data_IF_387255273974
#
_entry.id   IF_387255273974
#
_cell.length_a   1.000
_cell.length_b   1.000
_cell.length_c   1.000
_cell.angle_alpha   90.00
_cell.angle_beta   90.00
_cell.angle_gamma   90.00
#
_symmetry.space_group_name_H-M   'P 1'
#
loop_
_entity.id
_entity.type
_entity.pdbx_description
1 polymer ?
#
# COMPACT_ATOMS: atom_id res chain seq x y z
N UNK A 1 29.27 -14.61 -1.01
CA UNK A 1 29.31 -13.60 -0.03
C UNK A 1 29.29 -14.05 1.08
N UNK A 2 29.77 -13.76 2.01
CA UNK A 2 30.01 -13.70 3.78
C UNK A 2 28.79 -12.62 3.63
N UNK A 3 27.12 -13.04 4.11
CA UNK A 3 25.94 -12.62 4.62
C UNK A 3 25.84 -11.28 5.92
N UNK A 4 26.88 -11.39 7.03
CA UNK A 4 27.11 -10.48 7.64
C UNK A 4 28.33 -9.05 7.52
N UNK A 5 29.32 -9.25 6.35
CA UNK A 5 29.72 -8.47 5.81
C UNK A 5 29.19 -8.04 4.46
N UNK A 6 28.02 -8.29 3.96
CA UNK A 6 27.27 -7.91 2.87
C UNK A 6 26.48 -6.59 2.63
N UNK A 7 26.68 -5.91 1.79
CA UNK A 7 25.61 -4.87 1.42
C UNK A 7 23.70 -5.22 1.68
N UNK A 8 23.48 -6.28 0.96
CA UNK A 8 22.57 -7.68 0.91
C UNK A 8 22.13 -7.32 2.44
N UNK A 9 22.38 -7.17 3.60
CA UNK A 9 22.30 -7.55 4.68
C UNK A 9 21.63 -6.27 5.22
N UNK A 10 22.49 -4.97 4.87
CA UNK A 10 21.74 -3.64 5.17
C UNK A 10 21.06 -3.03 4.02
N UNK A 11 20.43 -3.41 2.93
CA UNK A 11 19.20 -3.52 2.30
C UNK A 11 17.95 -3.93 2.49
N UNK A 12 18.57 -5.07 2.94
CA UNK A 12 17.12 -5.90 3.52
C UNK A 12 16.59 -5.03 5.22
N UNK A 13 17.68 -4.73 5.74
CA UNK A 13 17.02 -4.10 7.18
C UNK A 13 16.54 -2.61 6.26
N UNK A 14 16.85 -2.21 5.59
CA UNK A 14 16.75 -0.91 4.98
C UNK A 14 14.93 -0.93 4.69
N UNK A 15 15.09 -1.97 3.88
CA UNK A 15 13.79 -2.28 3.24
C UNK A 15 12.45 -2.28 3.98
N UNK A 16 13.03 -3.41 5.38
CA UNK A 16 12.32 -4.00 6.45
C UNK A 16 11.78 -2.28 7.09
N UNK A 17 12.92 -1.45 7.16
CA UNK A 17 11.77 -0.71 7.99
C UNK A 17 11.41 0.26 7.31
N UNK A 18 11.57 0.40 5.81
CA UNK A 18 10.95 1.45 4.99
C UNK A 18 9.31 1.16 4.66
N UNK A 19 9.28 -0.59 4.54
CA UNK A 19 7.80 -1.07 4.72
C UNK A 19 7.00 -0.68 5.89
N UNK A 20 7.47 -1.41 6.96
CA UNK A 20 7.10 -0.68 8.69
C UNK A 20 6.36 0.49 8.47
N UNK A 21 7.11 1.37 8.12
CA UNK A 21 6.78 2.81 8.61
C UNK A 21 5.89 3.39 7.48
N UNK A 22 5.76 2.72 6.40
CA UNK A 22 4.83 2.80 4.95
C UNK A 22 3.45 2.46 5.25
N UNK A 23 3.67 1.19 5.86
CA UNK A 23 2.52 0.58 6.43
C UNK A 23 1.57 0.99 7.59
N UNK A 24 2.78 1.94 8.56
CA UNK A 24 2.23 3.20 9.50
C UNK A 24 1.60 3.93 8.73
N UNK A 25 1.86 4.41 7.60
CA UNK A 25 1.44 6.08 7.10
C UNK A 25 0.19 5.68 6.48
N UNK A 26 0.00 4.25 5.66
CA UNK A 26 -1.24 4.33 5.51
C UNK A 26 -2.08 4.02 5.96
N UNK A 27 -2.00 3.30 7.21
CA UNK A 27 -3.04 2.93 8.97
C UNK A 27 -3.13 4.44 9.04
N UNK A 28 -2.54 5.38 8.82
CA UNK A 28 -3.09 6.75 9.42
C UNK A 28 -3.78 7.69 8.45
N UNK A 29 -3.81 7.03 7.30
CA UNK A 29 -4.56 7.87 5.99
C UNK A 29 -5.67 7.35 6.29
N UNK A 30 -5.64 5.74 6.18
CA UNK A 30 -7.25 4.73 6.40
C UNK A 30 -7.74 5.62 7.54
N UNK A 31 -7.58 5.78 8.39
CA UNK A 31 -8.24 6.50 9.84
C UNK A 31 -8.62 7.88 9.06
N UNK A 32 -7.63 8.57 8.71
CA UNK A 32 -8.30 9.96 8.07
C UNK A 32 -9.31 9.73 7.29
N UNK A 33 -9.43 8.96 6.19
CA UNK A 33 -10.57 8.60 4.97
C UNK A 33 -11.91 8.50 6.04
N UNK A 34 -11.36 7.78 7.37
CA UNK A 34 -12.72 7.25 7.88
C UNK A 34 -13.42 7.86 8.46
N UNK A 35 -12.41 9.40 9.31
CA UNK A 35 -12.61 10.82 9.77
C UNK A 35 -13.35 11.44 8.85
N UNK A 36 -13.21 11.31 7.58
CA UNK A 36 -14.04 12.20 6.74
C UNK A 36 -15.02 11.40 6.23
N UNK A 37 -16.05 10.48 6.52
CA UNK A 37 -16.56 9.65 6.18
C UNK A 37 -16.54 8.81 5.11
N UNK A 38 -15.29 8.55 4.57
CA UNK A 38 -14.54 7.34 3.35
C UNK A 38 -14.47 5.87 3.47
N UNK A 39 -15.77 5.29 4.07
CA UNK A 39 -15.41 4.00 4.65
C UNK A 39 -14.23 2.87 3.75
N UNK A 40 -15.12 2.80 2.98
CA UNK A 40 -14.32 2.56 1.19
C UNK A 40 -13.17 2.98 0.86
N UNK A 41 -13.08 3.90 0.56
CA UNK A 41 -11.44 4.57 0.44
C UNK A 41 -10.63 4.10 2.03
N UNK A 42 -11.07 3.89 2.83
CA UNK A 42 -10.49 3.39 4.21
C UNK A 42 -10.10 2.18 4.34
N UNK A 43 -10.93 1.30 3.83
CA UNK A 43 -10.67 -0.31 3.58
C UNK A 43 -9.86 -0.45 2.45
N UNK A 44 -9.76 0.48 1.10
CA UNK A 44 -8.19 0.16 0.53
C UNK A 44 -6.87 0.08 0.79
N UNK A 45 -7.04 1.51 1.25
CA UNK A 45 -6.01 2.10 1.92
C UNK A 45 -5.20 1.22 3.04
N UNK A 46 -6.39 0.73 4.13
CA UNK A 46 -5.70 -0.27 5.14
C UNK A 46 -5.10 -2.03 3.79
N UNK A 47 -5.77 -2.09 2.80
CA UNK A 47 -5.61 -3.73 2.50
C UNK A 47 -4.01 -2.89 1.72
N UNK A 48 -3.33 -2.05 1.40
CA UNK A 48 -2.31 -1.84 0.92
C UNK A 48 -1.10 -1.69 2.01
N UNK A 49 -1.78 -1.02 3.57
CA UNK A 49 -0.59 -1.40 4.65
C UNK A 49 -0.68 -2.29 5.59
N UNK A 50 -1.91 -3.44 4.96
CA UNK A 50 -1.35 -5.06 5.08
C UNK A 50 -0.04 -5.64 4.29
N UNK A 51 -0.65 -5.03 2.71
CA UNK A 51 0.50 -5.60 2.51
C UNK A 51 2.11 -5.14 2.67
N UNK A 52 2.59 -3.97 2.40
CA UNK A 52 3.57 -3.52 3.14
C UNK A 52 3.99 -4.03 4.63
N UNK A 53 3.10 -4.75 5.54
CA UNK A 53 3.60 -5.71 6.41
C UNK A 53 3.65 -6.83 6.33
N UNK A 54 3.20 -7.08 5.00
CA UNK A 54 3.80 -8.52 4.44
C UNK A 54 4.88 -8.53 3.67
N UNK A 55 5.10 -7.46 2.80
CA UNK A 55 6.67 -7.02 2.68
C UNK A 55 7.82 -7.36 3.80
N UNK A 56 7.62 -6.15 4.77
CA UNK A 56 8.53 -6.35 5.71
C UNK A 56 8.89 -7.46 6.41
N UNK A 57 7.79 -8.62 6.37
CA UNK A 57 7.72 -9.55 7.55
C UNK A 57 8.69 -10.80 6.23
N UNK A 58 8.58 -10.77 5.17
CA UNK A 58 9.66 -11.12 3.67
C UNK A 58 10.78 -10.65 3.87
N UNK A 59 11.42 -9.63 4.20
CA UNK A 59 12.19 -8.74 4.03
C UNK A 59 13.15 -9.67 5.48
N UNK A 60 12.27 -9.23 6.87
CA UNK A 60 12.51 -9.59 8.09
C UNK A 60 12.88 -11.50 7.80
N UNK A 61 12.55 -12.35 7.25
CA UNK A 61 12.28 -13.48 6.92
C UNK A 61 13.86 -13.74 6.27
N UNK A 62 14.24 -13.23 5.59
CA UNK A 62 15.27 -13.12 4.40
C UNK A 62 16.95 -13.12 5.53
N UNK A 63 16.58 -12.02 6.18
CA UNK A 63 17.64 -11.55 7.27
C UNK A 63 17.57 -12.91 8.49
N UNK A 64 16.85 -13.30 8.78
CA UNK A 64 16.84 -14.06 10.19
C UNK A 64 17.22 -15.45 9.23
N UNK A 65 17.22 -15.80 7.96
CA UNK A 65 17.48 -17.27 7.45
C UNK A 65 19.19 -17.03 7.10
N UNK A 66 19.65 -15.68 6.75
CA UNK A 66 21.13 -15.27 6.30
C UNK A 66 21.48 -15.45 7.72
N UNK A 67 21.08 -14.32 8.39
CA UNK A 67 21.93 -13.91 9.51
C UNK A 67 21.89 -15.46 10.72
N UNK A 68 20.65 -16.36 10.83
CA UNK A 68 20.75 -17.38 11.82
C UNK A 68 20.78 -16.79 12.75
N UNK A 69 21.65 -17.40 13.87
CA UNK A 69 21.89 -17.05 15.54
C UNK A 69 22.54 -16.01 15.59
N UNK A 70 22.90 -15.08 14.69
CA UNK A 70 24.45 -14.07 14.53
C UNK A 70 23.66 -12.74 14.39
N UNK A 71 22.68 -12.51 14.07
CA UNK A 71 21.92 -11.39 13.54
C UNK A 71 21.78 -10.58 15.16
N UNK A 72 22.81 -9.63 15.01
CA UNK A 72 22.69 -8.36 16.11
C UNK A 72 21.46 -7.12 15.68
N UNK A 73 21.99 -6.64 16.12
CA UNK A 73 21.15 -5.10 16.02
C UNK A 73 21.96 -4.17 14.62
N UNK A 74 21.17 -3.97 13.51
CA UNK A 74 21.37 -3.76 11.93
C UNK A 74 21.45 -2.23 12.10
N UNK A 75 22.41 -1.30 11.99
CA UNK A 75 21.88 0.28 12.08
C UNK A 75 21.71 0.12 10.58
N UNK A 76 20.84 1.17 10.42
CA UNK A 76 20.13 1.67 9.00
C UNK A 76 20.20 3.26 8.68
N UNK A 77 20.65 3.87 7.64
CA UNK A 77 20.65 5.10 7.79
C UNK A 77 19.85 5.63 6.54
N UNK A 78 18.88 6.30 6.54
CA UNK A 78 17.95 6.27 5.38
C UNK A 78 16.99 7.30 5.91
N UNK A 79 16.38 7.80 5.23
CA UNK A 79 15.58 9.10 4.80
C UNK A 79 13.94 9.12 4.39
N UNK A 80 13.24 9.31 5.49
CA UNK A 80 11.25 8.28 5.40
C UNK A 80 11.20 10.10 5.44
N UNK A 81 9.91 9.66 4.75
CA UNK A 81 8.30 10.92 4.28
C UNK A 81 8.14 11.03 5.71
N UNK A 82 7.99 12.30 6.40
CA UNK A 82 6.57 12.36 7.41
C UNK A 82 6.45 13.95 6.55
N UNK A 83 5.06 13.43 6.14
CA UNK A 83 3.87 14.33 5.54
C UNK A 83 2.42 14.38 6.52
N UNK A 84 2.19 15.36 5.97
CA UNK A 84 0.75 15.45 6.92
C UNK A 84 -0.06 15.97 6.11
N UNK A 85 -1.62 16.34 5.54
CA UNK A 85 -2.29 17.32 5.17
C UNK A 85 -3.70 16.48 4.72
N UNK A 86 -4.27 17.06 3.56
CA UNK A 86 -5.63 16.35 3.37
C UNK A 86 -5.52 15.29 2.29
N UNK A 87 -6.12 14.23 2.50
CA UNK A 87 -6.03 12.82 2.20
C UNK A 87 -6.36 12.72 0.52
N UNK A 88 -6.74 13.96 -0.51
CA UNK A 88 -6.15 14.03 -1.79
C UNK A 88 -4.91 14.17 -1.97
N UNK A 89 -4.18 15.07 -1.01
CA UNK A 89 -2.85 15.36 -1.64
C UNK A 89 -1.72 14.17 -1.23
N UNK A 90 -2.15 13.47 0.10
CA UNK A 90 -1.25 12.41 0.36
C UNK A 90 -1.11 11.20 -0.29
N UNK A 91 -2.33 10.47 -1.52
CA UNK A 91 -2.50 9.61 -2.23
C UNK A 91 -1.74 10.39 -3.24
N UNK A 92 -1.56 10.96 -3.51
CA UNK A 92 -0.75 11.48 -4.62
C UNK A 92 0.90 11.79 -4.07
N UNK A 93 1.18 11.79 -3.11
CA UNK A 93 2.44 11.79 -2.65
C UNK A 93 3.16 10.33 -2.71
N UNK A 94 1.86 9.12 -1.66
CA UNK A 94 2.26 7.78 -1.97
C UNK A 94 2.59 7.27 -3.16
N UNK A 95 1.76 7.95 -4.04
CA UNK A 95 2.16 7.27 -5.51
C UNK A 95 3.14 7.37 -6.09
N UNK A 96 3.47 8.50 -5.68
CA UNK A 96 5.11 9.04 -5.84
C UNK A 96 5.94 8.25 -5.20
N UNK A 97 5.78 8.35 -4.17
CA UNK A 97 6.90 7.15 -3.60
C UNK A 97 7.07 5.38 -4.01
N UNK A 98 5.64 4.46 -3.94
CA UNK A 98 5.70 3.89 -4.53
C UNK A 98 6.51 3.30 -6.02
N UNK A 99 5.90 4.49 -6.80
CA UNK A 99 6.97 4.81 -7.81
C UNK A 99 8.70 4.90 -7.97
N UNK A 100 8.77 5.21 -6.38
CA UNK A 100 10.18 5.35 -6.56
C UNK A 100 10.69 4.26 -6.28
N UNK A 101 9.98 3.03 -5.42
CA UNK A 101 10.58 2.18 -4.64
C UNK A 101 10.53 1.19 -5.91
N UNK A 102 9.13 0.54 -6.75
CA UNK A 102 9.07 0.16 -7.90
C UNK A 102 10.32 0.36 -9.31
N UNK A 103 10.10 1.12 -9.39
CA UNK A 103 11.00 1.60 -10.12
C UNK A 103 12.42 1.49 -10.60
N UNK A 104 13.07 2.31 -8.85
CA UNK A 104 14.43 2.49 -8.87
C UNK A 104 14.92 1.87 -7.45
N UNK A 105 14.16 1.91 -6.38
CA UNK A 105 15.02 1.82 -5.53
C UNK A 105 15.56 0.07 -5.32
N UNK A 106 13.79 -0.35 -5.11
CA UNK A 106 14.03 -2.45 -5.34
C UNK A 106 14.83 -2.81 -6.48
N UNK A 107 14.53 -2.30 -7.86
CA UNK A 107 15.31 -2.95 -9.09
C UNK A 107 17.01 -3.09 -8.75
N UNK A 108 17.04 -1.54 -8.05
CA UNK A 108 18.65 -1.20 -7.76
C UNK A 108 19.20 -2.31 -6.60
N UNK A 109 18.03 -2.44 -5.44
CA UNK A 109 18.49 -3.59 -4.35
C UNK A 109 18.64 -5.02 -4.54
N UNK A 110 18.13 -5.62 -5.81
CA UNK A 110 18.27 -6.94 -6.68
C UNK A 110 19.08 -7.16 -7.44
N UNK A 111 19.77 -6.10 -8.01
CA UNK A 111 21.09 -5.94 -8.73
C UNK A 111 22.00 -6.37 -7.81
N UNK A 112 21.99 -5.48 -6.50
CA UNK A 112 23.40 -5.83 -5.50
C UNK A 112 23.23 -6.81 -5.03
N UNK A 113 22.07 -7.44 -4.77
CA UNK A 113 22.00 -8.49 -3.97
C UNK A 113 22.41 -10.09 -5.01
N UNK A 114 22.09 -9.65 -6.21
CA UNK A 114 22.47 -11.08 -7.05
C UNK A 114 24.08 -10.74 -7.67
N UNK A 115 24.46 -9.59 -7.20
CA UNK A 115 26.31 -9.69 -7.42
C UNK A 115 26.99 -10.32 -6.16
N UNK A 116 26.25 -10.13 -5.30
CA UNK A 116 26.59 -10.28 -3.79
C UNK A 116 26.15 -12.11 -4.17
N UNK A 117 25.69 -12.99 -4.87
CA UNK A 117 25.00 -14.25 -4.50
C UNK A 117 24.02 -14.22 -3.94
N UNK A 118 23.08 -13.45 -4.02
CA UNK A 118 21.83 -13.55 -2.84
C UNK A 118 20.47 -13.72 -4.08
N UNK A 119 20.62 -15.05 -4.66
CA UNK A 119 19.72 -14.89 -5.94
C UNK A 119 18.31 -15.03 -5.26
N UNK A 120 17.85 -15.57 -4.23
CA UNK A 120 16.15 -15.15 -4.14
C UNK A 120 16.06 -13.72 -3.12
N UNK A 121 17.06 -13.28 -2.74
CA UNK A 121 16.92 -12.00 -1.92
C UNK A 121 16.79 -10.74 -2.96
N UNK A 122 17.51 -11.50 -4.33
CA UNK A 122 17.06 -10.48 -5.85
C UNK A 122 15.48 -10.88 -5.94
N UNK A 123 15.50 -12.20 -6.51
CA UNK A 123 14.15 -12.51 -6.81
C UNK A 123 12.90 -12.17 -6.17
N UNK A 124 13.08 -11.26 -4.54
CA UNK A 124 12.08 -11.33 -3.99
C UNK A 124 12.82 -9.60 -3.62
N UNK A 125 13.21 -9.01 -4.09
CA UNK A 125 13.03 -7.66 -4.28
C UNK A 125 12.56 -7.27 -5.83
N UNK A 126 12.73 -8.25 -6.73
CA UNK A 126 12.05 -8.07 -8.24
C UNK A 126 10.63 -8.12 -7.96
N UNK A 127 10.12 -8.97 -6.71
CA UNK A 127 8.51 -9.34 -7.11
C UNK A 127 7.92 -8.18 -6.33
N UNK A 128 8.58 -7.53 -4.99
CA UNK A 128 8.04 -6.41 -4.28
C UNK A 128 7.74 -5.44 -5.56
N UNK A 129 9.25 -5.02 -5.73
CA UNK A 129 9.17 -4.29 -6.98
C UNK A 129 7.85 -3.86 -7.76
N UNK A 130 7.33 -5.07 -8.28
CA UNK A 130 5.94 -5.10 -9.22
C UNK A 130 4.69 -4.78 -8.58
N UNK A 131 4.89 -4.97 -6.96
CA UNK A 131 3.85 -4.69 -6.41
C UNK A 131 3.79 -3.64 -5.83
N UNK A 132 4.69 -2.64 -5.72
CA UNK A 132 4.63 -1.37 -5.81
C UNK A 132 4.42 -0.59 -6.69
N UNK A 133 4.81 -0.70 -7.93
CA UNK A 133 4.01 -0.31 -9.37
C UNK A 133 2.19 -1.03 -9.20
N UNK A 134 1.67 -1.98 -8.72
CA UNK A 134 0.30 -1.69 -8.91
C UNK A 134 -0.08 -0.78 -7.38
N UNK A 135 0.57 -0.59 -6.29
CA UNK A 135 0.13 -0.13 -5.35
C UNK A 135 0.21 1.31 -6.13
N UNK A 136 1.58 2.05 -6.61
CA UNK A 136 1.35 3.23 -7.52
C UNK A 136 0.16 3.52 -8.26
N UNK A 137 -0.43 2.33 -9.05
CA UNK A 137 -1.81 2.72 -10.35
C UNK A 137 -2.60 2.65 -9.45
N UNK A 138 -2.90 1.89 -7.94
CA UNK A 138 -3.79 2.20 -7.10
C UNK A 138 -4.39 3.55 -6.51
N UNK A 139 -3.02 4.10 -6.05
CA UNK A 139 -3.47 5.41 -5.49
C UNK A 139 -3.48 6.32 -6.19
N UNK A 140 -2.98 6.78 -7.56
CA UNK A 140 -3.29 7.11 -8.64
C UNK A 140 -4.34 7.40 -8.90
N UNK A 141 -5.51 6.38 -9.08
CA UNK A 141 -6.53 6.37 -9.81
C UNK A 141 -7.74 6.71 -8.64
N UNK A 142 -7.05 6.17 -7.36
CA UNK A 142 -7.94 7.20 -6.16
C UNK A 142 -7.65 8.39 -5.66
N UNK A 143 -6.46 8.91 -6.20
CA UNK A 143 -6.25 10.33 -5.79
C UNK A 143 -7.43 11.10 -7.10
N UNK A 144 -7.03 10.52 -8.59
CA UNK A 144 -7.92 11.10 -9.61
C UNK A 144 -9.41 11.26 -9.31
N UNK A 145 -10.03 9.91 -8.72
CA UNK A 145 -11.29 9.67 -8.17
C UNK A 145 -11.92 10.36 -7.20
N UNK A 146 -10.86 10.73 -6.28
CA UNK A 146 -11.29 11.91 -5.25
C UNK A 146 -11.32 12.88 -5.68
N UNK A 147 -10.19 13.59 -6.05
CA UNK A 147 -10.12 15.19 -6.69
C UNK A 147 -11.14 15.41 -7.55
N UNK A 148 -11.35 14.66 -8.44
CA UNK A 148 -12.57 14.74 -9.47
C UNK A 148 -13.80 14.45 -8.74
N UNK A 149 -14.36 14.11 -7.17
CA UNK A 149 -15.45 14.10 -6.92
C UNK A 149 -16.13 12.45 -7.77
N UNK A 150 -15.68 12.12 -7.91
CA UNK A 150 -16.06 10.85 -9.03
C UNK A 150 -15.30 9.01 -8.23
N UNK A 151 -15.57 9.51 -7.24
CA UNK A 151 -14.98 7.80 -6.35
C UNK A 151 -15.88 6.87 -6.48
N UNK A 152 -17.42 7.60 -5.87
CA UNK A 152 -19.02 6.70 -6.13
C UNK A 152 -19.66 7.19 -7.60
N UNK A 153 -19.04 7.08 -8.69
CA UNK A 153 -20.09 7.68 -9.86
C UNK A 153 -19.32 6.46 -10.80
N UNK A 154 -20.14 5.96 -11.41
CA UNK A 154 -19.47 5.03 -13.05
C UNK A 154 -20.51 5.81 -14.28
N UNK A 155 -19.70 5.36 -15.07
CA UNK A 155 -20.57 6.03 -16.39
C UNK A 155 -21.93 4.78 -16.74
N UNK A 156 -21.55 3.33 -15.76
CA UNK A 156 -23.00 2.80 -16.33
C UNK A 156 -23.82 2.40 -14.79
N UNK A 157 -24.64 1.54 -15.32
CA UNK A 157 -25.63 1.29 -13.82
C UNK A 157 -24.45 -0.05 -13.12
N UNK A 158 -24.29 0.42 -12.01
CA UNK A 158 -23.77 -0.47 -11.23
C UNK A 158 -24.46 -0.95 -9.90
N UNK A 159 -24.31 -2.24 -9.24
CA UNK A 159 -24.81 -2.41 -8.08
C UNK A 159 -23.88 -1.55 -6.98
N UNK A 160 -24.48 -0.66 -6.71
CA UNK A 160 -23.96 -0.27 -5.24
C UNK A 160 -23.78 -0.49 -3.77
N UNK A 161 -23.25 -1.75 -3.42
CA UNK A 161 -23.63 -2.22 -1.76
C UNK A 161 -22.97 -0.77 -0.63
N UNK A 162 -23.77 -0.61 0.57
CA UNK A 162 -23.45 -0.56 1.53
C UNK A 162 -22.60 -1.59 2.60
N UNK A 163 -21.77 -0.89 2.92
CA UNK A 163 -20.75 -1.57 4.09
C UNK A 163 -21.18 -2.06 4.93
N UNK A 164 -22.06 -1.07 5.53
CA UNK A 164 -22.40 -0.80 6.91
C UNK A 164 -23.77 -2.18 7.03
N UNK A 165 -24.68 -1.97 6.16
CA UNK A 165 -25.96 -2.86 6.26
C UNK A 165 -26.46 -3.88 5.00
N UNK A 166 -25.76 -3.97 4.09
CA UNK A 166 -25.63 -4.55 2.85
C UNK A 166 -26.72 -4.24 1.95
N UNK A 167 -26.93 -3.16 1.87
CA UNK A 167 -28.14 -2.69 0.88
C UNK A 167 -27.50 -2.52 -0.53
N UNK A 168 -28.62 -2.92 -1.38
CA UNK A 168 -27.70 -3.03 -2.86
C UNK A 168 -28.96 -1.81 -3.39
N UNK A 169 -28.36 -1.16 -4.08
CA UNK A 169 -28.79 -0.13 -4.97
C UNK A 169 -28.24 0.27 -6.53
N UNK A 170 -28.88 -0.04 -7.28
CA UNK A 170 -28.67 -0.14 -8.89
C UNK A 170 -28.84 0.90 -9.63
N UNK A 171 -27.42 1.83 -9.41
CA UNK A 171 -27.16 2.94 -10.27
C UNK A 171 -26.00 3.66 -10.84
N UNK A 172 -26.44 4.91 -11.13
CA UNK A 172 -24.79 5.20 -12.11
C UNK A 172 -23.76 5.91 -10.88
N UNK A 173 -24.67 6.51 -9.82
CA UNK A 173 -23.93 7.30 -8.48
C UNK A 173 -24.70 6.17 -6.97
N UNK A 174 -24.14 6.12 -6.46
CA UNK A 174 -24.16 5.51 -5.34
C UNK A 174 -24.75 6.58 -4.24
N UNK A 175 -26.07 6.43 -3.65
CA UNK A 175 -26.75 7.19 -2.96
C UNK A 175 -25.89 8.53 -2.37
N UNK A 176 -26.82 9.78 -1.77
CA UNK A 176 -25.61 10.61 -0.74
C UNK A 176 -25.90 9.77 1.14
N UNK A 177 -27.03 9.28 0.89
CA UNK A 177 -27.20 8.78 2.08
C UNK A 177 -27.98 7.01 2.41
N UNK A 178 -27.20 5.97 2.87
CA UNK A 178 -28.22 4.57 2.54
C UNK A 178 -29.55 5.08 2.85
N UNK A 179 -30.65 4.54 2.25
CA UNK A 179 -32.59 4.54 2.83
C UNK A 179 -32.04 3.45 3.74
N UNK A 180 -31.40 2.61 4.55
CA UNK A 180 -31.81 1.86 5.36
C UNK A 180 -30.98 1.96 6.25
N UNK A 181 -29.62 2.58 6.36
CA UNK A 181 -29.20 2.75 7.71
C UNK A 181 -28.51 3.98 8.19
N UNK A 182 -28.78 5.34 6.88
CA UNK A 182 -28.22 6.08 6.95
C UNK A 182 -27.10 6.92 6.62
N UNK A 183 -25.97 5.65 6.39
CA UNK A 183 -24.91 6.04 6.12
C UNK A 183 -24.63 6.63 5.20
N UNK A 184 -23.39 7.70 5.04
CA UNK A 184 -23.24 8.49 4.02
C UNK A 184 -22.32 7.67 2.87
N UNK A 185 -22.64 8.59 1.60
CA UNK A 185 -22.17 7.91 0.71
C UNK A 185 -20.82 6.68 0.57
N UNK A 186 -19.85 7.47 1.73
CA UNK A 186 -18.43 7.08 1.38
C UNK A 186 -18.79 5.64 2.35
N UNK A 187 -19.65 4.79 2.07
CA UNK A 187 -19.83 3.35 2.86
C UNK A 187 -20.30 2.85 1.90
N UNK A 188 -20.79 3.17 0.30
CA UNK A 188 -20.80 2.05 -1.08
C UNK A 188 -19.62 1.89 -1.85
N UNK A 189 -19.60 1.03 -2.00
CA UNK A 189 -18.40 0.46 -2.97
C UNK A 189 -19.28 -0.16 -4.15
N UNK A 190 -18.84 -0.57 -5.59
CA UNK A 190 -19.20 -1.34 -6.58
C UNK A 190 -19.16 -2.77 -6.54
N UNK A 191 -19.88 -3.31 -6.56
CA UNK A 191 -20.43 -5.19 -5.66
C UNK A 191 -20.32 -5.69 -7.08
N UNK A 192 -19.02 -6.19 -7.80
CA UNK A 192 -18.90 -7.02 -9.31
C UNK A 192 -19.37 -8.65 -8.76
N UNK A 193 -19.93 -8.80 -7.30
CA UNK A 193 -20.10 -10.24 -7.29
C UNK A 193 -21.86 -10.39 -7.71
N UNK A 194 -22.48 -9.50 -7.92
CA UNK A 194 -24.04 -8.70 -7.86
C UNK A 194 -24.10 -8.76 -9.41
N UNK A 195 -24.75 -9.80 -10.53
CA UNK A 195 -25.11 -9.48 -11.64
C UNK A 195 -26.62 -8.68 -11.56
#
# INVERSE_FOLDING_TARGET
MDFQQSKTKEILARSFAAECQEGARYQFMAKLALQEGNSYLSMIIRTLAKNEMAHAQQFFNKISKYGKDNVQNINVNAGYPFRSGELVTLLKLEAQNEKGSGERIYPKFASIARDEGFDDVADLFEMVAKVEISHQHTLEELHKKLKNNSLYKSKDIHPFKCDECGTVIRAKMAPKTCPLCNMGQGYYRIDFSIE
#
